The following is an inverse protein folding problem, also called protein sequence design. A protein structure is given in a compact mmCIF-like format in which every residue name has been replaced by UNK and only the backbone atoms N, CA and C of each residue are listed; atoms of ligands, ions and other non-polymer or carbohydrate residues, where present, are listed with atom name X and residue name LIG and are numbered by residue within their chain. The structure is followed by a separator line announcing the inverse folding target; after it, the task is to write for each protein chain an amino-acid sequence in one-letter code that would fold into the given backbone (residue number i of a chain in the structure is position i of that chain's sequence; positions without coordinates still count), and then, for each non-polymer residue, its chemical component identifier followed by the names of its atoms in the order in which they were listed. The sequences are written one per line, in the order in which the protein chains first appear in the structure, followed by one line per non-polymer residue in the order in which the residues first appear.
data_IF_378202294922
#
_entry.id   IF_378202294922
#
_cell.length_a   1.000
_cell.length_b   1.000
_cell.length_c   1.000
_cell.angle_alpha   90.00
_cell.angle_beta   90.00
_cell.angle_gamma   90.00
#
_symmetry.space_group_name_H-M   'P 1'
#
loop_
_entity.id
_entity.type
_entity.pdbx_description
1 polymer ?
#
# COMPACT_ATOMS: atom_id res chain seq x y z
N UNK A 1 -9.07 -5.79 21.54
CA UNK A 1 -10.30 -6.03 20.41
C UNK A 1 -9.52 -4.92 18.79
N UNK A 2 -9.03 -6.42 17.95
CA UNK A 2 -8.58 -5.68 16.37
C UNK A 2 -9.44 -5.50 15.81
N UNK A 3 -9.73 -4.21 15.10
CA UNK A 3 -10.63 -3.90 13.74
C UNK A 3 -10.26 -3.99 12.62
N UNK A 4 -10.58 -4.73 11.46
CA UNK A 4 -9.73 -4.60 10.28
C UNK A 4 -11.28 -4.45 9.29
N UNK A 5 -10.69 -3.11 8.81
CA UNK A 5 -11.10 -2.30 7.35
C UNK A 5 -10.95 -3.01 5.52
N UNK A 6 -12.11 -3.62 5.57
CA UNK A 6 -11.73 -4.80 4.39
C UNK A 6 -12.28 -3.98 3.45
N UNK A 7 -11.24 -3.40 2.27
CA UNK A 7 -11.99 -3.18 0.97
C UNK A 7 -12.09 -4.03 -0.08
N UNK A 8 -12.82 -4.35 -0.68
CA UNK A 8 -13.29 -5.66 -1.34
C UNK A 8 -14.20 -4.95 -2.64
N UNK A 9 -14.38 -5.47 -4.11
CA UNK A 9 -14.95 -5.76 -5.10
C UNK A 9 -16.37 -4.99 -5.26
N UNK A 10 -16.96 -5.70 -4.53
CA UNK A 10 -18.55 -5.35 -3.86
C UNK A 10 -18.57 -5.20 -2.44
N UNK A 11 -17.89 -3.70 -2.24
CA UNK A 11 -18.24 -2.94 -0.83
C UNK A 11 -16.88 -3.23 0.66
N UNK A 12 -17.18 -2.16 1.33
CA UNK A 12 -16.54 -1.81 2.69
C UNK A 12 -17.02 -3.09 3.73
N UNK A 13 -15.96 -3.85 4.04
CA UNK A 13 -16.95 -5.10 5.23
C UNK A 13 -15.69 -4.57 6.40
N UNK A 14 -16.42 -4.19 7.66
CA UNK A 14 -15.36 -3.76 8.78
C UNK A 14 -15.71 -5.14 9.28
N UNK A 15 -14.78 -6.04 10.34
CA UNK A 15 -14.66 -7.13 10.66
C UNK A 15 -13.74 -6.61 12.05
N UNK A 16 -14.75 -6.99 13.03
CA UNK A 16 -13.86 -6.91 14.95
C UNK A 16 -13.55 -8.58 15.24
N UNK A 17 -12.13 -8.41 15.85
CA UNK A 17 -12.28 -9.34 16.68
C UNK A 17 -10.64 -9.58 17.38
N UNK A 18 -10.09 -10.94 17.99
CA UNK A 18 -8.71 -10.99 18.59
C UNK A 18 -7.95 -12.53 17.69
N UNK A 19 -6.70 -12.55 17.27
CA UNK A 19 -5.58 -13.41 17.24
C UNK A 19 -6.64 -14.29 18.17
N UNK A 20 -6.92 -15.85 18.13
CA UNK A 20 -7.06 -16.82 18.97
C UNK A 20 -8.49 -17.27 19.23
N UNK A 21 -9.40 -15.85 19.26
CA UNK A 21 -10.82 -15.97 19.52
C UNK A 21 -11.93 -15.70 18.74
N UNK A 22 -11.05 -15.69 17.17
CA UNK A 22 -11.86 -15.21 15.99
C UNK A 22 -12.59 -14.01 15.58
N UNK A 23 -12.68 -13.82 14.48
CA UNK A 23 -13.10 -12.60 13.66
C UNK A 23 -14.52 -12.78 13.42
N UNK A 24 -15.88 -11.86 13.59
CA UNK A 24 -17.06 -11.35 12.93
C UNK A 24 -16.95 -10.07 11.81
N UNK A 25 -18.04 -10.32 11.04
CA UNK A 25 -18.30 -8.93 10.31
C UNK A 25 -19.68 -8.41 11.46
N UNK A 26 -18.82 -6.96 11.66
CA UNK A 26 -19.50 -6.35 12.22
C UNK A 26 -20.38 -5.36 11.60
N UNK A 27 -20.06 -4.57 10.34
CA UNK A 27 -20.83 -3.87 9.54
C UNK A 27 -20.39 -3.56 7.59
N UNK A 28 -20.85 -3.41 7.08
CA UNK A 28 -20.85 -3.06 6.06
C UNK A 28 -21.31 -1.57 5.13
N UNK A 29 -20.51 -1.19 4.35
CA UNK A 29 -20.74 0.08 3.60
C UNK A 29 -20.22 -0.36 2.05
N UNK A 30 -21.37 0.67 1.21
CA UNK A 30 -20.62 0.60 -0.04
C UNK A 30 -21.53 -0.80 -1.08
N UNK A 31 -22.22 -1.04 -0.28
CA UNK A 31 -22.55 -2.66 -0.78
C UNK A 31 -22.97 -2.28 -2.25
N UNK A 32 -22.11 -3.44 -3.06
CA UNK A 32 -21.84 -3.48 -4.91
C UNK A 32 -21.37 -2.62 -5.21
N UNK A 33 -20.56 -1.72 -4.26
CA UNK A 33 -19.46 -0.84 -5.08
C UNK A 33 -17.93 -1.01 -4.94
N UNK A 34 -17.08 -1.28 -5.85
CA UNK A 34 -15.94 -1.59 -5.24
C UNK A 34 -15.60 -0.37 -4.63
N UNK A 35 -14.20 -0.80 -3.12
CA UNK A 35 -14.30 0.02 -2.10
C UNK A 35 -12.46 -0.61 -2.06
N UNK A 36 -12.04 0.33 -2.40
CA UNK A 36 -9.86 -0.01 -3.44
C UNK A 36 -9.48 -0.08 -2.03
N UNK A 37 -9.87 0.90 -1.20
CA UNK A 37 -9.17 1.37 0.41
C UNK A 37 -9.54 2.02 1.23
N UNK A 38 -9.62 1.68 2.60
CA UNK A 38 -9.96 2.67 3.49
C UNK A 38 -9.45 2.57 4.71
N UNK A 39 -9.47 3.66 5.53
CA UNK A 39 -8.30 3.58 6.30
C UNK A 39 -9.23 4.26 8.02
N UNK A 40 -8.63 4.28 9.25
CA UNK A 40 -9.15 5.23 10.35
C UNK A 40 -8.10 6.44 10.40
N UNK A 41 -7.92 7.62 10.38
CA UNK A 41 -7.26 8.21 10.77
C UNK A 41 -6.60 8.03 12.29
N UNK A 42 -5.54 7.81 12.41
CA UNK A 42 -5.17 7.95 14.17
C UNK A 42 -5.32 9.03 14.77
N UNK A 43 -5.36 9.80 14.31
CA UNK A 43 -5.35 10.99 15.32
C UNK A 43 -6.97 11.57 15.24
N UNK A 44 -7.43 11.60 14.96
CA UNK A 44 -9.21 12.28 14.56
C UNK A 44 -9.93 10.50 15.41
N UNK A 45 -9.84 9.39 14.95
CA UNK A 45 -10.73 8.54 14.54
C UNK A 45 -11.51 8.60 13.36
N UNK A 46 -11.71 9.20 12.26
CA UNK A 46 -11.94 9.10 11.17
C UNK A 46 -11.41 8.33 10.28
N UNK A 47 -12.79 8.21 9.64
CA UNK A 47 -12.96 6.81 8.57
C UNK A 47 -12.95 7.03 7.38
N UNK A 48 -12.12 6.90 6.47
CA UNK A 48 -12.13 7.06 4.82
C UNK A 48 -12.48 6.00 4.04
N UNK A 49 -13.32 6.26 3.32
CA UNK A 49 -13.29 4.66 2.11
C UNK A 49 -12.90 5.92 0.97
N UNK A 50 -12.12 4.93 -0.20
CA UNK A 50 -11.79 5.23 -1.48
C UNK A 50 -12.75 4.21 -2.62
N UNK A 51 -13.93 4.52 -3.02
CA UNK A 51 -15.18 3.95 -3.29
C UNK A 51 -15.07 4.35 -4.86
N UNK A 52 -14.81 3.53 -6.04
CA UNK A 52 -14.66 3.24 -7.66
C UNK A 52 -16.46 3.45 -8.03
N UNK A 53 -17.08 4.09 -7.86
CA UNK A 53 -18.18 3.70 -8.64
C UNK A 53 -18.37 3.28 -9.83
N UNK A 54 -19.29 2.13 -10.60
CA UNK A 54 -19.44 2.34 -12.00
C UNK A 54 -19.90 3.45 -12.44
N UNK A 55 -20.97 3.96 -11.48
CA UNK A 55 -22.01 5.20 -12.31
C UNK A 55 -21.27 6.41 -11.87
N UNK A 56 -20.59 6.75 -10.85
CA UNK A 56 -20.13 8.27 -9.71
C UNK A 56 -18.99 8.37 -10.04
N UNK A 57 -18.06 7.42 -10.86
CA UNK A 57 -16.74 7.21 -11.09
C UNK A 57 -15.82 7.14 -9.30
N UNK A 58 -14.55 7.43 -9.11
CA UNK A 58 -13.66 7.53 -7.74
C UNK A 58 -14.22 8.58 -7.06
N UNK A 59 -14.31 8.02 -6.00
CA UNK A 59 -14.44 9.34 -4.72
C UNK A 59 -13.57 8.75 -3.27
N UNK A 60 -13.61 9.77 -2.59
CA UNK A 60 -13.50 9.53 -1.42
C UNK A 60 -14.68 10.12 -0.46
N UNK A 61 -15.11 8.94 0.56
CA UNK A 61 -16.07 8.84 1.14
C UNK A 61 -15.85 9.33 2.84
N UNK A 62 -15.90 9.83 3.83
CA UNK A 62 -15.59 9.76 5.17
C UNK A 62 -16.63 9.66 6.10
N UNK A 63 -16.75 8.87 7.29
CA UNK A 63 -17.76 9.44 8.48
C UNK A 63 -16.58 9.34 9.65
N UNK A 64 -17.31 9.81 10.61
CA UNK A 64 -17.32 9.92 12.19
C UNK A 64 -17.36 8.56 13.03
N UNK A 65 -18.47 8.02 12.66
CA UNK A 65 -19.26 7.10 12.75
C UNK A 65 -19.50 6.14 11.74
N UNK A 66 -19.14 4.51 11.98
CA UNK A 66 -19.70 3.74 11.40
C UNK A 66 -21.11 3.09 11.36
N UNK A 67 -21.75 3.92 12.21
CA UNK A 67 -23.28 3.80 11.71
C UNK A 67 -24.09 5.35 11.41
N UNK A 68 -23.16 5.93 11.17
CA UNK A 68 -23.46 7.53 10.60
C UNK A 68 -23.83 7.42 9.29
N UNK A 69 -24.23 8.37 8.26
CA UNK A 69 -23.96 8.46 6.89
C UNK A 69 -22.58 8.90 6.39
N UNK A 70 -21.85 8.30 5.26
CA UNK A 70 -20.99 8.20 4.35
C UNK A 70 -21.13 9.81 3.79
N UNK A 71 -20.13 10.89 3.87
CA UNK A 71 -20.36 11.71 3.36
C UNK A 71 -19.19 12.14 2.15
N UNK A 72 -19.14 12.58 0.94
CA UNK A 72 -18.14 12.95 -0.31
C UNK A 72 -17.62 13.85 0.16
N UNK A 73 -16.31 13.67 0.28
CA UNK A 73 -15.41 14.37 0.31
C UNK A 73 -15.16 15.41 -1.40
N UNK A 74 -14.95 16.70 -1.20
CA UNK A 74 -14.36 17.48 -2.23
C UNK A 74 -13.56 17.87 -2.92
N UNK A 75 -12.97 18.14 -4.17
CA UNK A 75 -12.15 18.53 -4.94
C UNK A 75 -11.04 17.39 -5.27
N UNK A 76 -11.70 15.88 -5.10
CA UNK A 76 -11.06 14.46 -5.46
C UNK A 76 -11.07 14.82 -7.38
N UNK A 77 -10.39 15.81 -8.29
CA UNK A 77 -11.09 15.36 -9.85
C UNK A 77 -9.58 15.96 -10.16
N UNK A 78 -9.22 15.59 -11.57
CA UNK A 78 -8.05 16.10 -12.56
C UNK A 78 -8.93 17.77 -13.32
N UNK A 79 -7.89 18.47 -13.64
CA UNK A 79 -8.28 19.48 -14.02
C UNK A 79 -9.09 19.16 -15.52
N UNK A 80 -10.21 20.04 -15.84
CA UNK A 80 -10.78 20.01 -16.96
C UNK A 80 -10.11 20.51 -17.81
N UNK A 81 -10.20 19.10 -19.37
CA UNK A 81 -9.84 19.85 -20.50
C UNK A 81 -8.75 19.06 -21.05
N UNK A 82 -8.19 17.98 -19.85
CA UNK A 82 -7.37 17.21 -19.97
C UNK A 82 -8.18 15.74 -21.02
N UNK A 83 -7.03 14.86 -21.59
CA UNK A 83 -7.51 13.65 -21.66
C UNK A 83 -8.14 12.36 -21.09
N UNK A 84 -7.34 12.69 -19.63
CA UNK A 84 -7.31 11.88 -18.16
C UNK A 84 -8.30 11.85 -17.69
N UNK A 85 -8.61 10.89 -17.30
CA UNK A 85 -9.61 10.92 -16.03
C UNK A 85 -9.04 10.28 -14.80
N UNK A 86 -9.95 10.22 -13.61
CA UNK A 86 -9.26 9.68 -12.72
C UNK A 86 -10.10 8.52 -12.97
N UNK A 87 -9.21 7.45 -12.38
CA UNK A 87 -9.79 5.94 -12.65
C UNK A 87 -9.96 5.33 -11.05
N UNK A 88 -9.26 5.95 -10.22
CA UNK A 88 -9.32 5.21 -9.21
C UNK A 88 -8.65 5.80 -7.77
N UNK A 89 -8.66 6.20 -6.40
CA UNK A 89 -8.00 6.15 -5.55
C UNK A 89 -7.26 4.88 -4.78
N UNK A 90 -6.06 4.86 -4.72
CA UNK A 90 -5.80 3.61 -3.90
C UNK A 90 -4.96 3.70 -2.92
N UNK A 91 -4.76 4.90 -2.21
CA UNK A 91 -4.27 5.00 -0.95
C UNK A 91 -4.73 6.31 0.02
N UNK A 92 -4.74 6.32 1.06
CA UNK A 92 -5.41 7.31 1.44
C UNK A 92 -4.18 7.13 3.30
N UNK A 93 -3.89 8.23 3.37
CA UNK A 93 -2.76 8.27 4.74
C UNK A 93 -2.47 10.01 4.87
N UNK A 94 -2.61 9.31 6.40
CA UNK A 94 -2.26 10.59 7.27
C UNK A 94 -0.83 11.28 7.51
N UNK A 95 -1.03 12.33 6.84
CA UNK A 95 0.03 13.30 7.18
C UNK A 95 0.63 13.78 8.69
N UNK A 96 1.87 14.67 9.10
CA UNK A 96 2.44 14.96 10.14
C UNK A 96 1.76 16.32 10.51
N UNK A 97 1.22 17.06 10.15
CA UNK A 97 0.53 17.95 10.45
C UNK A 97 -1.02 17.89 10.72
N UNK A 98 -2.14 18.67 11.72
CA UNK A 98 -3.12 18.12 12.17
C UNK A 98 -3.96 19.02 10.97
N UNK A 99 -4.17 17.79 10.53
CA UNK A 99 -5.72 18.03 9.57
C UNK A 99 -4.97 17.83 8.01
N UNK A 100 -3.66 17.43 8.04
CA UNK A 100 -2.65 16.80 6.74
C UNK A 100 -3.29 15.58 6.47
N UNK A 101 -3.56 15.60 5.41
CA UNK A 101 -3.89 14.04 4.49
C UNK A 101 -3.13 13.91 3.23
N UNK A 102 -2.79 12.63 2.41
CA UNK A 102 -2.37 12.54 1.12
C UNK A 102 -3.38 11.52 0.48
N UNK A 103 -3.70 11.68 -0.50
CA UNK A 103 -4.44 10.56 -1.36
C UNK A 103 -3.53 10.21 -2.81
N UNK A 104 -3.24 8.93 -2.83
CA UNK A 104 -2.65 8.50 -4.24
C UNK A 104 -3.78 8.05 -5.31
N UNK A 105 -3.78 8.30 -6.59
CA UNK A 105 -4.64 7.76 -7.32
C UNK A 105 -4.20 7.65 -8.37
N UNK A 106 -4.38 6.80 -10.01
CA UNK A 106 -4.51 6.69 -10.64
C UNK A 106 -5.26 7.49 -11.99
N UNK A 107 -4.76 8.29 -12.78
CA UNK A 107 -3.34 8.06 -13.58
C UNK A 107 -2.32 8.97 -12.34
N UNK A 108 -1.75 8.64 -12.11
CA UNK A 108 -0.75 8.86 -11.26
C UNK A 108 -0.53 10.35 -10.65
N UNK A 109 -1.26 10.27 -9.81
CA UNK A 109 -1.91 11.65 -9.29
C UNK A 109 -1.56 11.56 -7.51
N UNK A 110 -1.42 12.36 -7.09
CA UNK A 110 -1.69 12.87 -5.49
C UNK A 110 -3.09 14.22 -5.17
N UNK A 111 -3.53 13.86 -4.29
CA UNK A 111 -3.86 14.83 -3.44
C UNK A 111 -3.84 15.01 -2.60
N UNK A 112 -3.91 16.48 -1.97
CA UNK A 112 -3.58 16.87 -0.43
C UNK A 112 -4.87 17.30 0.15
N UNK A 113 -5.09 16.98 1.37
CA UNK A 113 -6.45 17.55 2.28
C UNK A 113 -5.53 18.46 3.38
N UNK A 114 -5.94 19.87 4.02
CA UNK A 114 -5.51 20.42 4.92
C UNK A 114 -6.60 20.47 5.94
N UNK A 115 -7.92 19.89 5.87
CA UNK A 115 -8.74 19.95 6.54
C UNK A 115 -9.51 18.79 6.92
N UNK A 116 -9.04 17.78 7.92
CA UNK A 116 -9.23 16.58 7.69
C UNK A 116 -10.11 16.01 6.44
N UNK A 117 -9.44 15.98 5.55
CA UNK A 117 -10.15 15.38 4.35
C UNK A 117 -11.82 15.70 3.60
N UNK A 118 -12.25 16.80 4.48
CA UNK A 118 -13.40 17.40 3.55
C UNK A 118 -13.13 18.22 2.59
N UNK A 119 -12.17 18.75 2.34
CA UNK A 119 -11.19 18.87 0.86
C UNK A 119 -10.10 18.65 0.34
N UNK A 120 -10.49 18.30 -1.27
CA UNK A 120 -8.96 17.77 -1.32
C UNK A 120 -8.41 18.66 -2.40
N UNK A 121 -6.98 18.73 -2.71
CA UNK A 121 -6.44 19.44 -3.59
C UNK A 121 -5.30 18.78 -4.36
N UNK A 122 -5.11 18.71 -5.94
CA UNK A 122 -4.65 18.14 -6.68
C UNK A 122 -3.01 19.27 -6.48
N UNK A 123 -2.19 18.04 -6.14
CA UNK A 123 -0.27 18.70 -5.94
C UNK A 123 0.00 18.75 -7.48
N UNK A 124 -0.12 20.08 -7.65
CA UNK A 124 0.24 20.29 -9.16
C UNK A 124 1.75 20.54 -9.50
N UNK A 125 2.96 20.56 -8.77
CA UNK A 125 4.08 20.06 -8.82
C UNK A 125 4.43 18.62 -9.12
N UNK A 126 3.86 17.63 -8.83
CA UNK A 126 4.07 16.28 -9.80
C UNK A 126 3.17 16.12 -10.73
N UNK A 127 1.94 16.61 -10.21
CA UNK A 127 0.95 16.65 -11.62
C UNK A 127 1.84 17.00 -13.13
N UNK A 128 2.02 18.11 -13.16
CA UNK A 128 2.81 19.41 -14.26
C UNK A 128 4.34 18.92 -14.17
N UNK A 129 4.94 17.77 -13.59
CA UNK A 129 6.48 17.40 -13.62
C UNK A 129 6.67 17.04 -15.13
N UNK A 130 7.84 17.80 -15.30
CA UNK A 130 8.26 18.02 -16.86
C UNK A 130 8.63 15.73 -17.22
N UNK A 131 9.11 15.16 -16.46
CA UNK A 131 9.02 14.45 -16.97
C UNK A 131 7.87 13.02 -16.80
N UNK A 132 6.68 13.98 -16.82
CA UNK A 132 5.09 12.70 -16.35
C UNK A 132 5.01 12.59 -17.92
N UNK A 133 5.48 13.29 -19.52
CA UNK A 133 4.95 12.71 -20.53
C UNK A 133 5.73 11.02 -20.48
N UNK A 134 6.94 11.09 -19.65
CA UNK A 134 7.80 10.05 -20.53
C UNK A 134 6.78 8.66 -19.20
N UNK A 135 6.04 8.59 -18.18
CA UNK A 135 5.70 8.12 -17.46
C UNK A 135 4.48 6.75 -17.91
N UNK A 136 5.16 5.49 -18.31
CA UNK A 136 4.36 4.92 -18.81
C UNK A 136 3.36 4.13 -17.91
N UNK A 137 2.01 3.98 -18.76
CA UNK A 137 0.90 2.94 -18.26
C UNK A 137 1.42 1.62 -18.72
N UNK A 138 1.69 0.84 -17.74
CA UNK A 138 1.74 -0.97 -17.73
C UNK A 138 0.48 -1.20 -17.49
N UNK A 139 0.68 -2.73 -17.22
CA UNK A 139 -0.82 -3.72 -16.76
C UNK A 139 -0.98 -3.87 -15.50
N UNK A 140 -0.57 -2.98 -14.84
CA UNK A 140 -0.95 -2.58 -13.39
C UNK A 140 -1.35 -0.47 -13.37
N UNK A 141 -1.67 -0.57 -14.61
CA UNK A 141 -1.85 1.09 -14.31
C UNK A 141 -0.79 1.99 -14.12
N UNK A 142 -1.23 3.76 -13.97
CA UNK A 142 -0.16 4.39 -13.59
C UNK A 142 -0.71 5.19 -12.13
N UNK A 143 0.18 4.60 -11.29
CA UNK A 143 -1.00 4.92 -10.01
C UNK A 143 0.40 5.36 -8.91
N UNK A 144 -0.14 6.12 -8.48
CA UNK A 144 0.54 6.69 -6.97
C UNK A 144 -0.19 5.43 -6.10
N UNK A 145 0.51 4.45 -5.63
CA UNK A 145 -0.28 3.70 -5.11
C UNK A 145 0.52 3.58 -2.91
N UNK A 146 1.62 4.35 -3.11
CA UNK A 146 2.30 4.38 -1.81
C UNK A 146 2.73 5.55 -1.26
N UNK A 147 2.51 6.12 -0.01
CA UNK A 147 3.00 7.58 0.04
C UNK A 147 3.36 7.35 1.64
N UNK A 148 4.89 7.36 2.02
CA UNK A 148 5.63 7.27 3.18
C UNK A 148 5.82 8.82 3.93
N UNK A 149 5.10 9.23 4.49
CA UNK A 149 5.60 10.87 5.29
C UNK A 149 6.83 10.78 5.90
N UNK A 150 7.16 11.33 6.32
CA UNK A 150 9.08 11.16 7.51
C UNK A 150 7.87 11.73 8.37
N UNK A 151 8.13 10.51 9.97
CA UNK A 151 7.70 10.78 11.12
C UNK A 151 8.29 12.51 11.65
N UNK A 152 7.32 12.87 11.76
CA UNK A 152 7.48 14.55 12.66
C UNK A 152 8.52 15.67 11.25
N UNK A 153 8.58 15.42 10.35
CA UNK A 153 8.80 16.33 9.33
C UNK A 153 7.67 16.35 8.21
N UNK A 154 6.91 17.40 8.17
CA UNK A 154 5.81 17.69 7.81
C UNK A 154 6.09 18.22 5.99
N UNK A 155 7.74 18.52 5.67
CA UNK A 155 8.10 18.80 4.94
C UNK A 155 8.61 17.44 3.38
N UNK A 156 8.90 16.58 4.24
CA UNK A 156 9.64 15.81 4.03
C UNK A 156 8.51 14.33 3.53
N UNK A 157 8.66 13.89 2.77
CA UNK A 157 7.50 12.64 1.73
C UNK A 157 7.91 11.72 0.42
N UNK A 158 8.46 10.67 0.75
CA UNK A 158 8.51 9.79 -0.33
C UNK A 158 7.44 9.23 -0.66
N UNK A 159 7.09 9.10 -2.55
CA UNK A 159 6.15 8.68 -2.97
C UNK A 159 6.74 6.82 -3.96
N UNK A 160 5.45 6.34 -4.20
CA UNK A 160 5.91 5.20 -5.52
C UNK A 160 4.62 5.59 -6.29
N UNK A 161 5.46 5.36 -7.83
CA UNK A 161 4.05 5.31 -8.53
C UNK A 161 4.45 4.10 -9.71
N UNK A 162 3.49 3.10 -9.60
CA UNK A 162 3.25 2.06 -10.53
C UNK A 162 3.64 2.97 -12.11
N UNK A 163 4.85 2.48 -12.48
CA UNK A 163 5.43 2.82 -13.80
C UNK A 163 6.24 4.53 -13.76
N UNK A 164 6.24 4.91 -13.06
CA UNK A 164 6.74 6.23 -12.53
C UNK A 164 8.08 6.12 -11.97
N UNK A 165 8.77 5.07 -11.00
CA UNK A 165 9.28 5.32 -9.89
C UNK A 165 8.77 5.59 -8.70
N UNK A 166 10.15 6.13 -7.63
CA UNK A 166 10.21 6.42 -6.36
C UNK A 166 10.28 7.97 -6.78
N UNK A 167 9.52 8.71 -5.97
CA UNK A 167 9.52 10.05 -6.37
C UNK A 167 9.88 10.94 -4.73
N UNK A 168 10.93 11.83 -4.42
CA UNK A 168 10.46 12.65 -3.00
C UNK A 168 10.71 13.88 -3.05
N UNK A 169 10.40 14.79 -1.77
CA UNK A 169 10.38 15.54 -1.68
C UNK A 169 10.79 16.19 -0.21
N UNK A 170 11.11 17.32 0.48
CA UNK A 170 11.85 18.03 1.02
C UNK A 170 11.45 19.34 1.46
N UNK A 171 9.98 19.80 0.68
CA UNK A 171 9.93 21.29 0.54
C UNK A 171 8.28 20.84 0.67
N UNK A 172 7.53 20.09 1.34
CA UNK A 172 6.12 19.75 1.41
C UNK A 172 5.05 19.35 0.24
N UNK A 173 5.92 18.94 -1.14
CA UNK A 173 5.31 18.87 -2.23
C UNK A 173 5.29 19.77 -3.26
N UNK A 174 5.98 21.03 -2.92
CA UNK A 174 6.28 22.08 -3.97
C UNK A 174 7.38 21.65 -5.12
N UNK A 175 8.12 20.80 -4.92
CA UNK A 175 9.37 20.32 -5.64
C UNK A 175 9.19 18.60 -5.30
N UNK A 176 9.53 17.85 -6.70
CA UNK A 176 9.82 16.52 -6.47
C UNK A 176 10.88 16.37 -7.49
N UNK A 177 11.91 15.51 -6.72
CA UNK A 177 13.15 14.83 -7.36
C UNK A 177 13.19 13.28 -7.52
N UNK A 178 13.52 12.35 -8.67
CA UNK A 178 13.81 10.93 -8.61
C UNK A 178 14.84 10.40 -7.37
N UNK A 179 14.42 9.23 -7.05
CA UNK A 179 14.87 8.50 -5.75
C UNK A 179 14.70 6.87 -6.66
N UNK A 180 15.07 6.89 -7.27
CA UNK A 180 15.43 5.74 -8.51
C UNK A 180 17.10 5.18 -8.71
N UNK A 181 17.89 5.88 -7.82
CA UNK A 181 19.07 5.29 -8.21
C UNK A 181 19.67 3.76 -7.55
N UNK A 182 20.39 2.39 -8.32
CA UNK A 182 20.66 1.32 -7.86
C UNK A 182 19.19 0.59 -7.94
N UNK A 183 18.00 0.83 -8.44
CA UNK A 183 16.81 -0.33 -9.06
C UNK A 183 17.08 -0.49 -10.45
N UNK A 184 17.06 -1.58 -10.78
CA UNK A 184 17.83 -2.44 -11.49
C UNK A 184 16.44 -2.77 -12.38
N UNK A 185 15.89 -2.85 -13.13
CA UNK A 185 14.81 -2.79 -13.96
C UNK A 185 15.32 -3.99 -15.23
N UNK A 186 15.69 -5.06 -14.74
CA UNK A 186 16.57 -6.70 -15.30
C UNK A 186 15.03 -6.82 -16.75
N UNK A 187 13.61 -6.79 -16.33
CA UNK A 187 12.56 -6.63 -17.59
C UNK A 187 13.08 -5.44 -19.01
N UNK A 188 13.63 -4.34 -18.57
CA UNK A 188 14.20 -3.76 -19.90
C UNK A 188 15.40 -3.99 -20.49
N UNK A 189 15.69 -3.89 -21.80
CA UNK A 189 16.76 -3.63 -22.57
C UNK A 189 18.21 -2.98 -21.64
N UNK A 190 19.22 -3.83 -21.65
CA UNK A 190 20.37 -3.51 -20.85
C UNK A 190 20.77 -1.98 -20.91
N UNK A 191 20.39 -1.21 -21.68
CA UNK A 191 21.12 0.06 -22.38
C UNK A 191 19.83 1.21 -21.40
N UNK A 192 18.87 0.61 -20.98
CA UNK A 192 17.69 1.94 -20.40
C UNK A 192 17.71 1.06 -19.01
N UNK A 193 18.03 -0.09 -18.44
CA UNK A 193 17.71 -0.40 -17.36
C UNK A 193 18.53 0.29 -15.90
N UNK A 194 19.39 1.19 -16.49
CA UNK A 194 20.21 2.00 -14.98
C UNK A 194 19.47 3.25 -15.59
N UNK A 195 18.37 4.02 -16.60
CA UNK A 195 18.21 5.71 -16.41
C UNK A 195 16.93 5.28 -16.57
N UNK A 196 16.01 4.12 -16.52
CA UNK A 196 14.56 4.20 -16.80
C UNK A 196 13.77 4.63 -15.46
N UNK A 197 13.05 5.48 -15.61
CA UNK A 197 12.29 6.33 -14.74
C UNK A 197 10.64 6.34 -14.85
N UNK A 198 10.40 5.01 -15.53
CA UNK A 198 9.28 4.24 -15.75
C UNK A 198 9.33 2.89 -14.79
N UNK A 199 10.28 3.27 -13.64
CA UNK A 199 9.87 1.80 -12.94
C UNK A 199 8.81 1.44 -12.92
N UNK A 200 8.33 0.01 -12.28
CA UNK A 200 7.30 -0.56 -11.73
C UNK A 200 7.35 -1.01 -10.34
N UNK A 201 7.36 -0.25 -9.71
CA UNK A 201 7.35 0.07 -8.38
C UNK A 201 5.75 -0.70 -7.54
N UNK A 202 5.79 -1.39 -6.50
CA UNK A 202 4.66 -2.46 -6.15
C UNK A 202 3.97 -2.04 -4.96
N UNK A 203 5.61 -1.58 -3.87
CA UNK A 203 4.87 -1.02 -2.74
C UNK A 203 6.09 -0.53 -2.09
N UNK A 204 5.94 0.63 -1.28
CA UNK A 204 7.25 1.23 -0.75
C UNK A 204 6.58 1.74 0.88
N UNK A 205 7.45 1.04 1.91
CA UNK A 205 7.03 1.67 2.97
C UNK A 205 8.30 1.90 3.97
N UNK A 206 8.50 3.22 4.95
CA UNK A 206 9.25 3.88 5.74
C UNK A 206 9.14 3.12 7.01
N UNK A 207 10.37 2.75 7.50
CA UNK A 207 10.39 2.02 8.99
C UNK A 207 10.52 3.67 10.00
N UNK A 208 9.93 3.50 10.69
CA UNK A 208 9.01 4.72 11.75
C UNK A 208 10.53 5.54 12.87
N UNK A 209 10.95 4.29 13.30
CA UNK A 209 11.91 4.62 14.15
C UNK A 209 13.28 4.73 13.61
N UNK A 210 13.42 4.78 12.28
CA UNK A 210 14.64 4.95 11.25
C UNK A 210 14.39 5.63 9.90
N UNK A 211 13.85 6.78 10.03
CA UNK A 211 12.65 7.23 8.73
C UNK A 211 13.86 6.95 7.35
N UNK A 212 15.26 7.46 7.42
CA UNK A 212 16.22 7.54 6.22
C UNK A 212 16.10 5.68 5.98
N UNK A 213 15.55 4.79 6.66
CA UNK A 213 15.30 3.61 6.44
C UNK A 213 13.92 3.24 5.36
N UNK A 214 13.98 2.86 4.32
CA UNK A 214 12.89 2.65 3.29
C UNK A 214 13.06 0.74 2.78
N UNK A 215 11.84 -0.10 2.66
CA UNK A 215 11.88 -0.78 1.80
C UNK A 215 10.93 -1.06 0.46
N UNK A 216 11.43 -1.32 -0.57
CA UNK A 216 10.76 -1.29 -1.36
C UNK A 216 10.50 -2.70 -1.80
N UNK A 217 8.93 -3.05 -2.26
CA UNK A 217 9.10 -4.13 -3.34
C UNK A 217 8.81 -3.63 -5.21
N UNK A 218 9.65 -4.17 -5.58
CA UNK A 218 9.73 -3.99 -7.03
C UNK A 218 9.30 -4.64 -8.01
N UNK A 219 8.81 -4.57 -9.08
CA UNK A 219 8.88 -5.90 -10.30
C UNK A 219 9.61 -6.86 -10.25
N UNK A 220 10.95 -6.92 -10.16
CA UNK A 220 12.02 -7.85 -10.26
C UNK A 220 13.02 -7.55 -9.33
N UNK A 221 12.72 -7.32 -7.67
CA UNK A 221 13.33 -7.44 -6.49
C UNK A 221 12.46 -6.80 -5.62
N UNK A 222 13.45 -6.90 -4.21
CA UNK A 222 13.07 -6.49 -3.18
C UNK A 222 14.31 -5.94 -2.72
N UNK A 223 13.98 -4.47 -2.06
CA UNK A 223 14.87 -3.42 -2.30
C UNK A 223 15.11 -2.58 -1.11
N UNK A 224 16.22 -1.91 -0.25
CA UNK A 224 16.22 -0.86 0.75
C UNK A 224 17.32 0.17 0.45
N UNK A 225 16.50 1.02 1.47
CA UNK A 225 17.65 2.22 1.23
C UNK A 225 17.49 2.64 2.45
N UNK A 226 18.77 3.27 2.82
CA UNK A 226 18.96 4.08 4.30
C UNK A 226 19.52 5.60 4.31
N UNK A 227 18.78 5.68 2.85
CA UNK A 227 19.70 7.31 2.76
C UNK A 227 18.22 7.77 2.77
N UNK A 228 16.92 7.98 2.73
CA UNK A 228 15.98 8.54 2.80
C UNK A 228 14.98 7.98 1.05
N UNK A 229 15.89 6.96 0.35
CA UNK A 229 15.23 6.30 -0.61
C UNK A 229 16.04 6.82 -1.87
N UNK A 230 16.92 8.18 -1.51
CA UNK A 230 17.73 8.25 -2.98
C UNK A 230 18.89 7.08 -3.19
N UNK A 231 19.06 6.39 -3.02
CA UNK A 231 19.87 5.32 -3.34
C UNK A 231 19.22 3.77 -2.93
N UNK A 232 19.42 2.57 -3.64
CA UNK A 232 18.71 1.32 -3.22
C UNK A 232 19.63 0.13 -3.27
N UNK A 233 19.92 -0.88 -2.19
CA UNK A 233 20.20 -1.81 -2.53
C UNK A 233 19.62 -2.77 -2.75
N UNK A 234 19.72 -3.73 -3.61
CA UNK A 234 19.11 -5.42 -3.79
C UNK A 234 18.91 -6.22 -2.84
N UNK A 235 18.02 -6.65 -2.16
CA UNK A 235 17.78 -7.38 -0.93
C UNK A 235 16.94 -8.94 -0.88
N UNK A 236 16.73 -8.98 -2.35
CA UNK A 236 16.12 -10.65 -2.32
C UNK A 236 16.54 -11.58 -2.40
N UNK A 237 18.04 -11.49 -1.95
CA UNK A 237 18.86 -12.62 -2.38
C UNK A 237 18.21 -13.97 -1.35
N UNK A 238 17.81 -14.92 -1.32
CA UNK A 238 17.23 -15.95 -0.82
C UNK A 238 16.08 -16.40 -0.47
N UNK A 239 15.08 -15.16 -1.44
CA UNK A 239 13.54 -15.38 -1.50
C UNK A 239 13.49 -16.61 -2.63
N UNK A 240 12.45 -17.03 -2.35
CA UNK A 240 11.90 -18.18 -3.40
C UNK A 240 11.50 -17.23 -4.71
N UNK A 241 11.30 -15.88 -5.03
CA UNK A 241 10.69 -15.37 -6.37
C UNK A 241 10.96 -14.03 -5.84
N UNK A 242 12.08 -13.03 -6.84
CA UNK A 242 11.76 -11.58 -6.37
C UNK A 242 10.64 -11.03 -6.90
N UNK A 243 9.69 -11.58 -7.27
CA UNK A 243 8.35 -10.97 -7.47
C UNK A 243 7.60 -10.81 -6.31
N UNK A 244 6.70 -9.88 -5.69
CA UNK A 244 5.67 -9.63 -5.06
C UNK A 244 4.70 -8.50 -5.09
N UNK A 245 3.88 -7.99 -4.31
CA UNK A 245 3.11 -6.99 -4.47
C UNK A 245 3.56 -6.34 -3.07
N UNK A 246 3.11 -6.68 -2.14
CA UNK A 246 3.26 -6.02 -0.61
C UNK A 246 4.32 -6.04 0.54
N UNK A 247 5.04 -5.10 0.72
CA UNK A 247 5.89 -5.06 1.81
C UNK A 247 5.39 -4.31 3.39
N UNK A 248 5.28 -4.80 4.24
CA UNK A 248 5.15 -4.57 5.60
C UNK A 248 6.33 -4.57 6.33
N UNK A 249 6.37 -3.30 7.58
CA UNK A 249 7.48 -3.42 8.32
C UNK A 249 6.58 -3.64 9.98
N UNK A 250 7.58 -4.11 10.73
CA UNK A 250 7.71 -3.83 12.32
C UNK A 250 7.78 -2.49 12.76
N UNK A 251 6.50 -1.77 13.40
CA UNK A 251 7.26 -0.58 13.24
C UNK A 251 8.19 -0.55 14.80
N UNK A 252 8.34 -1.36 15.24
CA UNK A 252 9.31 -1.47 16.18
C UNK A 252 10.91 -1.26 16.45
N UNK A 253 11.34 -1.99 14.75
CA UNK A 253 12.76 -2.60 14.74
C UNK A 253 12.24 -2.28 13.24
N UNK A 254 13.56 -1.35 12.75
CA UNK A 254 13.23 -0.85 11.24
C UNK A 254 14.54 -2.15 10.19
N UNK A 255 15.23 -2.96 11.09
CA UNK A 255 15.38 -4.39 10.36
C UNK A 255 14.58 -5.70 9.93
N UNK A 256 13.34 -5.03 10.78
CA UNK A 256 12.18 -6.48 10.42
C UNK A 256 11.38 -6.18 9.08
N UNK A 257 11.15 -6.82 8.10
CA UNK A 257 10.19 -6.74 7.06
C UNK A 257 9.73 -7.88 6.78
N UNK A 258 8.22 -7.61 6.03
CA UNK A 258 7.72 -8.91 5.51
C UNK A 258 7.35 -8.98 4.70
N UNK A 259 7.37 -9.81 3.31
CA UNK A 259 6.81 -9.99 1.65
C UNK A 259 6.45 -10.87 1.82
N UNK A 260 5.70 -11.36 0.46
CA UNK A 260 4.90 -12.41 -0.23
C UNK A 260 4.95 -12.70 -1.53
N UNK A 261 6.17 -13.39 -1.28
CA UNK A 261 6.63 -13.59 -3.29
C UNK A 261 5.61 -14.62 -3.64
N UNK A 262 5.34 -14.20 -4.90
CA UNK A 262 4.18 -14.87 -6.33
C UNK A 262 5.24 -15.06 -7.14
N UNK A 263 4.61 -15.86 -8.07
CA UNK A 263 5.30 -16.34 -9.24
C UNK A 263 5.65 -14.46 -10.18
N UNK A 264 5.96 -14.74 -10.95
CA UNK A 264 6.26 -13.48 -12.25
C UNK A 264 4.97 -13.82 -13.06
N UNK A 265 4.50 -14.41 -13.79
CA UNK A 265 3.84 -14.92 -14.43
C UNK A 265 2.44 -15.06 -14.36
N UNK A 266 2.26 -15.84 -13.50
CA UNK A 266 0.75 -15.75 -12.99
C UNK A 266 0.45 -14.84 -12.02
N UNK A 267 1.17 -14.29 -11.50
CA UNK A 267 0.61 -13.36 -9.94
C UNK A 267 0.20 -14.09 -8.77
N UNK A 268 0.67 -15.09 -8.51
CA UNK A 268 0.17 -16.36 -7.43
C UNK A 268 1.07 -16.60 -6.62
N UNK A 269 0.97 -17.20 -5.78
CA UNK A 269 1.85 -18.58 -4.61
C UNK A 269 1.97 -19.40 -5.57
N UNK A 270 3.01 -19.69 -5.46
CA UNK A 270 3.07 -21.44 -6.26
C UNK A 270 2.54 -22.53 -5.38
N UNK A 271 1.78 -22.60 -5.46
CA UNK A 271 0.77 -23.37 -4.53
C UNK A 271 1.09 -23.44 -3.19
N UNK A 272 1.78 -22.88 -2.47
CA UNK A 272 1.94 -22.61 -0.91
C UNK A 272 2.28 -21.28 -0.45
N UNK A 273 1.72 -20.99 0.41
CA UNK A 273 1.74 -19.86 1.09
C UNK A 273 2.59 -19.92 1.80
N UNK A 274 3.40 -18.70 1.84
CA UNK A 274 4.55 -18.11 3.22
C UNK A 274 4.96 -16.90 2.89
N UNK A 275 4.50 -16.42 4.66
CA UNK A 275 4.83 -15.07 4.49
C UNK A 275 6.83 -15.24 4.64
N UNK A 276 7.37 -14.28 4.15
CA UNK A 276 8.99 -14.08 4.24
C UNK A 276 8.88 -12.99 5.16
N UNK A 277 9.46 -13.04 6.46
CA UNK A 277 10.47 -12.42 7.37
C UNK A 277 11.74 -11.96 6.87
N UNK A 278 12.54 -11.15 6.97
CA UNK A 278 13.71 -10.31 7.85
C UNK A 278 14.03 -9.82 8.69
N UNK A 279 14.96 -10.04 9.51
CA UNK A 279 14.78 -9.21 11.20
C UNK A 279 16.85 -8.93 10.84
N UNK A 280 17.06 -8.65 9.75
CA UNK A 280 18.82 -8.04 10.02
C UNK A 280 18.83 -7.58 8.35
N UNK A 281 17.42 -6.63 7.99
CA UNK A 281 17.51 -5.30 6.88
C UNK A 281 17.45 -6.15 5.68
N UNK A 282 17.35 -7.29 5.14
CA UNK A 282 17.03 -8.12 4.01
C UNK A 282 18.42 -8.94 3.65
N UNK A 283 19.17 -8.80 4.90
CA UNK A 283 20.44 -9.71 4.59
C UNK A 283 20.25 -11.45 4.63
N UNK A 284 18.99 -11.66 5.34
CA UNK A 284 18.53 -13.21 5.46
C UNK A 284 17.04 -12.94 4.92
N UNK A 285 16.30 -14.06 4.61
CA UNK A 285 14.88 -14.45 4.78
C UNK A 285 14.63 -15.59 5.35
N UNK A 286 13.17 -15.77 6.17
CA UNK A 286 12.71 -17.37 6.75
C UNK A 286 11.75 -17.19 6.30
N UNK A 287 10.60 -17.91 5.78
CA UNK A 287 9.06 -18.20 5.74
C UNK A 287 8.37 -18.46 7.46
N UNK A 288 8.00 -17.98 7.35
CA UNK A 288 6.72 -17.86 8.22
C UNK A 288 5.14 -18.59 7.82
N UNK A 289 5.28 -19.56 7.44
CA UNK A 289 4.16 -20.64 7.37
C UNK A 289 3.31 -21.39 8.17
N UNK A 290 3.55 -21.32 9.20
CA UNK A 290 2.62 -22.26 10.22
C UNK A 290 1.29 -21.88 10.40
N UNK A 291 0.34 -22.83 9.73
CA UNK A 291 -1.10 -22.67 10.25
C UNK A 291 -1.41 -21.48 8.66
N UNK A 292 -0.68 -21.69 7.45
CA UNK A 292 -1.28 -21.42 6.01
C UNK A 292 -1.08 -22.50 5.64
N UNK A 293 -2.09 -22.12 4.07
CA UNK A 293 -1.92 -23.49 3.26
C UNK A 293 -0.50 -23.55 2.51
N UNK A 294 -0.22 -25.13 2.78
CA UNK A 294 1.11 -25.05 1.85
C UNK A 294 0.90 -26.14 1.29
N UNK A 295 0.10 -26.53 0.34
CA UNK A 295 -0.58 -26.95 -0.64
C UNK A 295 -1.65 -26.40 -1.69
N UNK A 296 -1.23 -26.87 -3.11
CA UNK A 296 -2.81 -26.41 -4.00
C UNK A 296 -3.08 -25.27 -3.59
N UNK A 297 -2.37 -24.26 -2.88
CA UNK A 297 -2.84 -22.48 -2.96
C UNK A 297 -2.06 -21.56 -4.00
N UNK A 298 -2.63 -21.02 -4.80
CA UNK A 298 -2.61 -20.30 -5.50
C UNK A 298 -3.40 -19.02 -5.26
N UNK A 299 -2.92 -18.15 -4.22
CA UNK A 299 -3.13 -16.53 -3.79
C UNK A 299 -2.68 -15.94 -4.59
N UNK A 300 -3.33 -14.93 -5.12
CA UNK A 300 -2.76 -13.34 -5.06
C UNK A 300 -2.93 -12.29 -4.10
N UNK A 301 -1.87 -11.82 -3.31
CA UNK A 301 -2.00 -10.82 -2.39
C UNK A 301 -1.49 -9.19 -2.89
N UNK A 302 -2.35 -8.48 -3.02
CA UNK A 302 -2.41 -7.10 -3.36
C UNK A 302 -1.72 -5.72 -2.68
N UNK A 303 -0.97 -4.99 -3.39
CA UNK A 303 -0.46 -4.02 -2.33
C UNK A 303 -0.90 -3.45 -1.17
N UNK A 304 -2.38 -3.44 -1.18
CA UNK A 304 -2.72 -2.73 -0.53
C UNK A 304 -3.30 -3.75 0.52
N UNK A 305 -3.40 -4.89 0.24
CA UNK A 305 -4.01 -6.10 1.15
C UNK A 305 -3.13 -6.66 2.08
N UNK A 306 -1.89 -6.58 2.67
CA UNK A 306 -1.43 -6.60 3.89
C UNK A 306 -0.57 -5.22 4.51
N UNK A 307 -0.97 -5.17 5.96
CA UNK A 307 -0.79 -4.77 6.88
C UNK A 307 -0.57 -4.99 8.04
N UNK A 308 0.32 -4.49 9.26
CA UNK A 308 0.59 -4.63 10.40
C UNK A 308 0.14 -3.74 11.43
N UNK A 309 -0.67 -3.91 12.85
CA UNK A 309 -0.48 -3.71 13.74
C UNK A 309 0.46 -3.77 14.66
N UNK A 310 -0.22 -2.60 15.81
CA UNK A 310 0.84 -3.58 17.48
C UNK A 310 2.31 -2.80 16.85
N UNK A 311 3.44 -3.21 17.63
CA UNK A 311 4.62 -3.31 17.59
C UNK A 311 5.36 -4.60 18.22
N UNK A 312 6.90 -5.22 17.22
CA UNK A 312 7.52 -6.23 18.51
C UNK A 312 6.88 -7.33 19.04
N UNK A 313 6.90 -7.67 20.44
CA UNK A 313 6.20 -8.81 20.55
C UNK A 313 4.19 -8.87 20.38
N UNK A 314 3.88 -7.38 20.39
CA UNK A 314 2.55 -7.16 20.39
C UNK A 314 2.35 -7.30 18.89
N UNK A 315 2.78 -7.56 17.81
CA UNK A 315 2.58 -7.32 16.28
C UNK A 315 1.57 -8.04 15.85
N UNK A 316 0.69 -7.68 15.07
CA UNK A 316 0.07 -8.20 14.76
C UNK A 316 0.17 -8.04 12.89
N UNK A 317 -0.48 -9.07 12.19
CA UNK A 317 0.10 -9.10 10.65
C UNK A 317 -1.35 -9.61 10.12
N UNK A 318 -1.74 -9.02 8.94
CA UNK A 318 -3.14 -9.79 8.28
C UNK A 318 -2.65 -9.05 6.83
N UNK A 319 -3.24 -10.37 6.30
CA UNK A 319 -3.13 -10.07 4.52
C UNK A 319 -4.37 -10.76 4.11
N UNK A 320 -5.18 -10.49 3.21
CA UNK A 320 -6.08 -10.41 1.97
C UNK A 320 -5.84 -10.95 0.73
N UNK A 321 -6.36 -12.45 0.13
CA UNK A 321 -6.13 -12.76 -0.87
C UNK A 321 -7.39 -12.20 -1.97
N UNK A 322 -7.33 -11.90 -3.45
CA UNK A 322 -8.03 -12.04 -4.20
C UNK A 322 -9.22 -12.90 -4.42
N UNK A 323 -8.80 -14.27 -4.16
CA UNK A 323 -10.29 -15.25 -3.53
C UNK A 323 -10.97 -15.15 -2.57
N UNK A 324 -10.83 -14.26 -1.86
CA UNK A 324 -12.02 -13.78 -0.58
C UNK A 324 -11.51 -13.96 0.96
N UNK A 325 -10.11 -14.30 0.86
CA UNK A 325 -9.80 -15.39 2.19
C UNK A 325 -8.93 -13.83 2.62
N UNK A 326 -9.21 -14.19 4.17
CA UNK A 326 -7.97 -13.23 5.46
C UNK A 326 -7.13 -14.24 5.61
N UNK A 327 -5.73 -14.13 6.40
CA UNK A 327 -5.20 -14.56 7.43
C UNK A 327 -4.96 -13.70 8.21
N UNK A 328 -4.37 -14.07 9.16
CA UNK A 328 -3.89 -12.93 10.37
C UNK A 328 -2.93 -13.89 11.11
N UNK A 329 -1.90 -13.23 11.69
CA UNK A 329 -0.92 -13.34 13.02
C UNK A 329 -1.35 -12.65 13.87
N UNK A 330 -0.80 -13.33 15.08
CA UNK A 330 -1.03 -12.60 16.78
C UNK A 330 0.44 -12.48 17.54
N UNK A 331 1.62 -12.90 16.72
CA UNK A 331 2.37 -13.27 16.91
C UNK A 331 4.03 -12.79 16.19
N UNK A 332 3.66 -11.85 15.18
CA UNK A 332 4.59 -11.40 14.39
C UNK A 332 4.75 -12.39 13.29
N UNK A 333 3.91 -12.93 13.07
CA UNK A 333 4.30 -13.79 11.61
C UNK A 333 4.49 -15.34 11.95
N UNK A 334 4.96 -15.22 13.81
CA UNK A 334 5.22 -16.99 13.62
C UNK A 334 4.58 -18.26 13.72
N UNK A 335 3.19 -18.23 13.49
CA UNK A 335 1.63 -18.47 13.55
C UNK A 335 0.60 -17.91 12.77
N UNK A 336 -0.24 -18.48 11.84
CA UNK A 336 -1.34 -18.37 11.00
C UNK A 336 -2.90 -18.50 11.28
N UNK A 337 -3.84 -18.00 11.43
CA UNK A 337 -5.04 -18.36 11.36
C UNK A 337 -5.91 -17.69 10.57
N UNK A 338 -6.69 -18.35 9.87
CA UNK A 338 -8.33 -17.65 9.29
C UNK A 338 -9.15 -16.79 9.70
N UNK A 339 -9.16 -15.64 9.32
CA UNK A 339 -9.82 -14.74 9.83
C UNK A 339 -11.47 -14.44 9.17
N UNK A 340 -11.32 -14.77 7.47
CA UNK A 340 -12.70 -14.33 6.57
C UNK A 340 -12.15 -15.39 5.84
N UNK A 341 -13.38 -15.99 5.31
CA UNK A 341 -13.53 -16.67 3.91
C UNK A 341 -14.65 -16.61 2.84
N UNK A 342 -14.58 -16.41 1.92
CA UNK A 342 -15.78 -16.42 1.04
C UNK A 342 -16.02 -15.00 0.83
N UNK A 343 -15.37 -13.80 1.04
CA UNK A 343 -15.31 -12.43 1.02
C UNK A 343 -15.35 -12.75 -0.51
N UNK A 344 -15.88 -10.93 -1.00
CA UNK A 344 -15.42 -10.82 -2.78
C UNK A 344 -13.92 -10.42 -2.55
N UNK A 345 -13.24 -10.01 -4.01
CA UNK A 345 -12.12 -10.32 -3.96
C UNK A 345 -11.91 -9.08 -3.28
N UNK A 346 -10.78 -9.12 -2.43
CA UNK A 346 -10.26 -8.29 -1.65
C UNK A 346 -9.07 -7.08 -2.10
N UNK A 347 -9.24 -6.27 -2.08
CA UNK A 347 -8.45 -4.94 -2.36
C UNK A 347 -7.58 -4.23 -1.77
N UNK A 348 -7.61 -4.26 -0.36
CA UNK A 348 -6.76 -3.64 1.16
C UNK A 348 -7.37 -4.33 2.10
N UNK A 349 -6.59 -4.43 2.88
CA UNK A 349 -6.64 -5.08 4.52
C UNK A 349 -5.99 -4.03 5.68
N UNK A 350 -6.80 -2.72 6.30
CA UNK A 350 -6.18 -1.94 7.44
C UNK A 350 -6.26 -2.13 8.27
N UNK A 351 -5.79 -2.61 9.22
CA UNK A 351 -6.25 -2.46 11.13
C UNK A 351 -6.76 -0.87 10.99
N UNK A 352 -7.70 -0.69 12.10
CA UNK A 352 -8.08 0.58 12.73
C UNK A 352 -8.16 0.69 14.45
#
# INVERSE_FOLDING_TARGET
MTELLVGTRKGLFVLEGEPGAGFSIRTRAFVGDPVDYAMRDPRTGRLFAAVTSPFWGPRIWFTDDLGEEWQSARGVALPRGGSDALKRVWVIVAGEDAGRLYAGGDPGVLFESRDDGETWELNRALWEHPTRPRWRRDSGGLSVHSIAPWPGDPQRLALAISAGGVWLTEDGGETWAHGNEGIVAGYLPEEARATAIDLCVHHLERAPRRPERLFLQFHGGVYRSDDAGRTWTDIAAGLPHDFGFPVVLDPADPNSAYVIPVTTTDRVTDGRVAVWETRDAGATWTPQDEGLPLKDAYLSVLRQSFAATGEGPSLQLYFGATSGEIFGSGDAGATWFGVAQRLPAIASVRPA
#
